data_IF_995795062778
#
_entry.id   IF_995795062778
#
_cell.length_a   1.000
_cell.length_b   1.000
_cell.length_c   1.000
_cell.angle_alpha   90.00
_cell.angle_beta   90.00
_cell.angle_gamma   90.00
#
_symmetry.space_group_name_H-M   'P 1'
#
loop_
_entity.id
_entity.type
_entity.pdbx_description
1 polymer ?
#
# COMPACT_ATOMS: atom_id res chain seq x y z
N UNK A 1 12.62 -8.15 8.93
CA UNK A 1 12.92 -8.91 10.77
C UNK A 1 12.71 -10.48 10.28
N UNK A 2 12.62 -10.98 11.69
CA UNK A 2 11.97 -11.94 11.93
C UNK A 2 10.90 -11.58 12.76
N UNK A 3 9.54 -12.16 12.37
CA UNK A 3 8.50 -12.19 13.42
C UNK A 3 7.82 -13.11 13.78
N UNK A 4 7.78 -13.65 14.97
CA UNK A 4 7.00 -14.91 15.69
C UNK A 4 6.18 -15.60 14.90
N UNK A 5 4.95 -14.82 14.22
CA UNK A 5 4.07 -15.83 13.75
C UNK A 5 4.56 -16.28 12.36
N UNK A 6 4.98 -14.94 11.45
CA UNK A 6 5.02 -14.83 10.14
C UNK A 6 6.69 -15.32 9.48
N UNK A 7 7.52 -15.41 10.32
CA UNK A 7 8.78 -15.23 9.93
C UNK A 7 9.46 -14.26 9.56
N UNK A 8 10.15 -14.02 8.03
CA UNK A 8 10.75 -13.17 7.74
C UNK A 8 9.88 -12.38 6.90
N UNK A 9 9.37 -10.88 7.33
CA UNK A 9 8.39 -9.77 6.89
C UNK A 9 9.38 -8.65 7.13
N UNK A 10 8.58 -7.40 6.17
CA UNK A 10 8.89 -6.28 6.06
C UNK A 10 8.71 -5.47 7.21
N UNK A 11 9.65 -4.56 8.10
CA UNK A 11 9.03 -3.79 8.74
C UNK A 11 9.35 -2.24 8.10
N UNK A 12 8.65 -1.23 8.46
CA UNK A 12 8.70 0.16 7.94
C UNK A 12 8.44 0.73 9.51
N UNK A 13 9.40 1.62 9.81
CA UNK A 13 9.56 2.36 10.85
C UNK A 13 10.11 3.83 10.38
N UNK A 14 9.51 4.83 10.99
CA UNK A 14 9.20 6.35 10.81
C UNK A 14 9.71 6.84 12.63
N UNK A 15 10.81 6.87 12.12
CA UNK A 15 12.24 7.80 13.19
C UNK A 15 11.29 9.07 13.63
N UNK A 16 11.22 10.08 12.77
CA UNK A 16 10.70 11.46 12.59
C UNK A 16 9.78 11.67 12.10
N UNK A 17 8.64 12.79 12.62
CA UNK A 17 7.41 13.35 11.30
C UNK A 17 8.01 13.63 10.00
N UNK A 18 8.46 12.79 9.49
CA UNK A 18 8.90 13.19 7.88
C UNK A 18 8.34 11.46 7.10
N UNK A 19 7.22 12.40 6.14
CA UNK A 19 6.91 11.53 5.42
C UNK A 19 8.17 10.52 4.76
N UNK A 20 7.60 9.01 4.37
CA UNK A 20 7.70 8.42 3.78
C UNK A 20 7.15 7.33 3.16
N UNK A 21 7.46 6.41 1.92
CA UNK A 21 6.38 5.33 1.43
C UNK A 21 7.53 4.27 1.14
N UNK A 22 6.85 3.68 1.76
CA UNK A 22 7.53 2.18 0.70
C UNK A 22 6.90 1.29 -0.67
N UNK A 23 7.91 1.32 -1.77
CA UNK A 23 7.70 0.99 -2.93
C UNK A 23 8.25 -0.59 -3.21
N UNK A 24 7.02 -1.18 -3.48
CA UNK A 24 7.54 -2.67 -4.61
C UNK A 24 7.55 -2.46 -5.66
N UNK A 25 8.45 -2.09 -5.98
CA UNK A 25 8.81 -1.91 -8.12
C UNK A 25 9.21 -3.13 -8.97
N UNK A 26 8.56 -3.37 -10.04
CA UNK A 26 9.13 -3.72 -10.94
C UNK A 26 10.25 -3.34 -12.00
N UNK A 27 10.89 -4.11 -12.72
CA UNK A 27 11.96 -3.53 -13.92
C UNK A 27 10.93 -3.18 -14.90
N UNK A 28 11.65 -2.26 -16.01
CA UNK A 28 10.98 -2.01 -16.73
C UNK A 28 10.66 -3.25 -18.35
N UNK A 29 9.61 -2.89 -18.62
CA UNK A 29 8.15 -1.89 -18.69
C UNK A 29 7.73 -2.31 -18.03
N UNK A 30 7.39 -2.55 -16.88
CA UNK A 30 6.52 -3.17 -16.07
C UNK A 30 5.69 -4.19 -16.33
N UNK A 31 4.54 -4.27 -15.44
CA UNK A 31 3.91 -5.22 -15.60
C UNK A 31 2.51 -5.32 -16.12
N UNK A 32 1.97 -6.36 -17.10
CA UNK A 32 0.62 -6.27 -17.78
C UNK A 32 -0.23 -6.79 -16.66
N UNK A 33 -1.09 -6.71 -15.83
CA UNK A 33 -1.86 -6.73 -14.87
C UNK A 33 -3.05 -6.67 -15.43
N UNK A 34 -3.78 -6.55 -16.78
CA UNK A 34 -5.08 -6.63 -17.18
C UNK A 34 -6.05 -7.29 -16.39
N UNK A 35 -5.58 -8.36 -16.68
CA UNK A 35 -5.99 -10.30 -16.46
C UNK A 35 -6.54 -9.82 -14.52
N UNK A 36 -6.14 -8.75 -13.89
CA UNK A 36 -6.78 -8.36 -12.94
C UNK A 36 -7.90 -6.62 -12.60
N UNK A 37 -7.87 -6.39 -13.58
CA UNK A 37 -9.13 -5.53 -13.54
C UNK A 37 -9.98 -5.65 -12.92
N UNK A 38 -10.72 -6.80 -12.83
CA UNK A 38 -11.72 -7.11 -11.29
C UNK A 38 -11.21 -7.92 -10.26
N UNK A 39 -9.98 -7.64 -10.25
CA UNK A 39 -9.53 -8.49 -8.97
C UNK A 39 -9.50 -7.80 -7.86
N UNK A 40 -8.27 -8.73 -6.80
CA UNK A 40 -8.04 -8.18 -5.80
C UNK A 40 -6.53 -7.55 -5.23
N UNK A 41 -6.20 -6.70 -4.86
CA UNK A 41 -4.97 -6.29 -4.57
C UNK A 41 -5.28 -7.22 -2.90
N UNK A 42 -4.72 -7.83 -2.67
CA UNK A 42 -4.31 -8.52 -1.05
C UNK A 42 -3.08 -8.00 -0.37
N UNK A 43 -2.59 -7.77 1.02
CA UNK A 43 -1.88 -7.68 1.77
C UNK A 43 -2.34 -7.95 3.26
N UNK A 44 -1.02 -8.04 3.88
CA UNK A 44 -1.09 -8.21 5.58
C UNK A 44 -0.54 -7.39 6.52
N UNK A 45 -1.45 -6.95 6.90
CA UNK A 45 -0.48 -5.65 7.90
C UNK A 45 -0.68 -5.89 9.74
N UNK A 46 0.23 -5.33 10.07
CA UNK A 46 0.69 -5.63 12.02
C UNK A 46 1.32 -4.33 11.94
N UNK A 47 0.29 -3.47 13.10
CA UNK A 47 0.58 -2.09 13.58
C UNK A 47 1.15 -2.86 14.39
N UNK A 48 3.09 -2.59 14.28
CA UNK A 48 3.46 -2.85 15.84
C UNK A 48 3.38 -1.32 16.47
N UNK A 49 3.27 -0.17 16.20
CA UNK A 49 3.22 1.19 16.85
C UNK A 49 2.72 2.24 16.17
N UNK A 50 1.12 2.39 15.96
CA UNK A 50 0.48 3.54 15.69
C UNK A 50 0.99 5.03 15.27
N UNK A 51 1.44 5.68 16.50
CA UNK A 51 1.58 6.91 16.81
C UNK A 51 0.21 7.70 17.07
N UNK A 52 0.04 8.45 16.33
CA UNK A 52 -1.36 8.96 16.05
C UNK A 52 -1.47 8.48 14.44
N UNK A 53 -1.23 7.61 14.01
CA UNK A 53 -1.73 7.40 12.09
C UNK A 53 -3.08 6.30 12.62
N UNK A 54 -4.12 6.44 11.97
CA UNK A 54 -5.12 5.65 12.43
C UNK A 54 -5.81 5.14 10.76
N UNK A 55 -4.94 5.50 9.53
CA UNK A 55 -4.75 5.54 8.12
C UNK A 55 -3.71 5.37 7.08
N UNK A 56 -3.81 4.19 6.93
CA UNK A 56 -2.38 3.84 5.90
C UNK A 56 -3.11 4.00 4.73
N UNK A 57 -2.77 4.33 3.64
CA UNK A 57 -2.13 4.69 2.27
C UNK A 57 -1.83 3.28 1.48
N UNK A 58 -2.67 2.95 0.48
CA UNK A 58 -1.96 1.82 -0.67
C UNK A 58 -2.06 2.76 -2.17
N UNK A 59 -1.30 2.45 -3.34
CA UNK A 59 -1.35 2.81 -4.30
C UNK A 59 -0.95 2.22 -5.63
N UNK A 60 -0.77 1.96 -6.83
CA UNK A 60 -0.63 1.76 -8.02
C UNK A 60 -0.31 2.92 -8.79
N UNK A 61 1.10 2.55 -9.36
CA UNK A 61 2.04 3.83 -10.19
C UNK A 61 2.21 3.06 -11.27
N UNK A 62 2.22 3.75 -12.11
CA UNK A 62 2.88 3.51 -13.68
C UNK A 62 4.70 4.00 -14.11
N UNK A 63 4.95 5.17 -13.20
CA UNK A 63 6.16 5.98 -13.14
C UNK A 63 6.43 6.83 -14.33
N UNK A 64 5.09 6.91 -14.99
CA UNK A 64 4.97 7.36 -16.42
C UNK A 64 3.91 8.66 -16.04
N UNK A 65 2.64 9.07 -14.97
CA UNK A 65 1.75 9.53 -14.58
C UNK A 65 0.66 9.20 -14.60
N UNK A 66 0.69 7.75 -14.95
CA UNK A 66 -0.84 7.22 -14.50
C UNK A 66 -0.37 6.90 -13.01
N UNK A 67 -1.55 6.73 -11.86
CA UNK A 67 -1.38 6.88 -10.28
C UNK A 67 -2.95 6.21 -10.04
N UNK A 68 -3.07 5.39 -8.93
CA UNK A 68 -4.63 5.15 -8.55
C UNK A 68 -5.00 6.33 -7.51
N UNK A 69 -3.78 7.40 -7.11
CA UNK A 69 -4.18 7.95 -5.93
C UNK A 69 -3.94 7.21 -4.85
N UNK A 70 -3.23 7.54 -3.73
CA UNK A 70 -3.74 7.79 -2.36
C UNK A 70 -5.03 6.76 -1.73
N UNK A 71 -4.98 5.53 -1.53
CA UNK A 71 -6.59 5.03 -1.66
C UNK A 71 -5.61 4.60 0.05
N UNK A 72 -6.72 4.52 0.92
CA UNK A 72 -7.46 4.62 1.95
C UNK A 72 -7.53 3.31 2.81
N UNK A 73 -6.88 2.87 3.75
CA UNK A 73 -6.64 1.46 4.52
C UNK A 73 -6.52 1.44 6.03
N UNK A 74 -7.91 1.85 6.79
CA UNK A 74 -8.06 1.76 7.57
C UNK A 74 -8.18 0.47 8.48
N UNK A 75 -6.58 0.53 9.39
CA UNK A 75 -5.97 -0.61 9.87
C UNK A 75 -6.47 -0.68 11.38
N UNK A 76 -6.42 -2.05 11.65
CA UNK A 76 -6.37 -2.33 12.88
C UNK A 76 -5.16 -2.12 13.54
N UNK A 77 -5.04 -1.13 14.53
CA UNK A 77 -4.20 -1.28 15.27
C UNK A 77 -3.80 -1.84 16.47
N UNK A 78 -4.59 -2.85 16.75
CA UNK A 78 -4.44 -3.76 17.63
C UNK A 78 -2.88 -4.54 18.28
N UNK A 79 -2.52 -4.71 17.13
CA UNK A 79 -1.02 -5.09 17.36
C UNK A 79 -0.77 -6.47 16.59
N UNK A 80 -2.13 -7.34 16.36
CA UNK A 80 -2.13 -8.43 15.92
C UNK A 80 -2.30 -8.38 13.96
N UNK A 81 -1.76 -9.48 13.37
CA UNK A 81 -1.79 -9.49 11.82
C UNK A 81 -3.23 -9.26 11.51
N UNK A 82 -3.53 -8.68 10.09
CA UNK A 82 -4.65 -8.29 9.71
C UNK A 82 -4.43 -8.33 8.16
N UNK A 83 -5.87 -8.99 7.70
CA UNK A 83 -5.33 -9.58 6.29
C UNK A 83 -6.11 -7.85 5.85
N UNK A 84 -5.58 -7.28 4.51
CA UNK A 84 -6.76 -6.36 4.19
C UNK A 84 -7.13 -6.71 2.20
N UNK A 85 -8.33 -6.97 1.38
CA UNK A 85 -8.27 -6.94 0.66
C UNK A 85 -8.90 -5.72 -0.16
N UNK A 86 -8.15 -5.01 -1.30
CA UNK A 86 -8.66 -4.03 -2.10
C UNK A 86 -9.26 -4.35 -3.42
N UNK A 87 -9.97 -3.86 -3.74
CA UNK A 87 -10.99 -4.29 -5.06
C UNK A 87 -10.16 -3.63 -6.21
N UNK A 88 -9.74 -3.86 -6.60
CA UNK A 88 -8.58 -3.07 -8.29
C UNK A 88 -9.79 -2.37 -8.83
N UNK A 89 -11.09 -2.52 -9.32
CA UNK A 89 -12.23 -1.60 -9.38
C UNK A 89 -12.21 -0.38 -8.77
N UNK A 90 -12.39 -0.48 -7.55
CA UNK A 90 -12.31 0.94 -6.45
C UNK A 90 -10.95 1.32 -6.68
N UNK A 91 -9.79 0.58 -6.29
CA UNK A 91 -8.80 1.31 -6.65
C UNK A 91 -8.45 2.34 -7.83
N UNK A 92 -8.64 1.97 -9.20
CA UNK A 92 -8.39 2.55 -10.39
C UNK A 92 -9.63 3.95 -10.48
N UNK A 93 -10.70 3.21 -9.67
CA UNK A 93 -11.59 4.37 -9.76
C UNK A 93 -11.53 5.49 -8.45
N UNK A 94 -10.13 5.42 -7.85
CA UNK A 94 -9.98 6.27 -6.62
C UNK A 94 -9.14 7.62 -7.45
N UNK A 95 -9.61 8.63 -6.59
CA UNK A 95 -8.88 10.03 -6.85
C UNK A 95 -8.99 10.69 -5.20
N UNK A 96 -7.13 11.28 -4.72
CA UNK A 96 -7.18 10.93 -3.70
C UNK A 96 -7.91 12.62 -3.23
N UNK A 97 -7.46 13.35 -1.91
CA UNK A 97 -7.91 14.40 -1.53
C UNK A 97 -7.45 15.83 -2.47
N UNK A 98 -5.58 15.17 -3.23
CA UNK A 98 -5.22 16.43 -4.08
C UNK A 98 -6.03 16.43 -5.34
N UNK A 99 -6.37 15.25 -5.94
CA UNK A 99 -7.18 15.35 -7.00
C UNK A 99 -6.11 14.50 -8.02
N UNK A 100 -5.73 13.45 -7.63
CA UNK A 100 -4.37 12.62 -8.32
C UNK A 100 -5.03 11.27 -8.11
N UNK A 101 -4.95 10.82 -9.49
CA UNK A 101 -5.92 9.04 -9.26
C UNK A 101 -7.22 9.17 -10.62
N UNK A 102 -7.31 7.74 -10.40
CA UNK A 102 -8.97 7.78 -11.67
C UNK A 102 -8.22 7.49 -13.30
N UNK A 103 -6.87 7.57 -13.24
CA UNK A 103 -5.77 7.93 -14.66
C UNK A 103 -5.06 6.30 -14.65
N UNK A 104 -4.91 5.26 -14.13
CA UNK A 104 -3.90 4.09 -14.07
C UNK A 104 -4.33 3.26 -14.90
N UNK A 105 -3.35 3.25 -15.76
CA UNK A 105 -3.22 2.35 -16.62
C UNK A 105 -2.73 0.63 -16.05
N UNK A 106 -3.43 -0.38 -16.47
CA UNK A 106 -3.18 -1.66 -15.69
C UNK A 106 -2.19 -2.50 -16.35
N UNK A 107 -1.75 -1.82 -17.79
CA UNK A 107 -1.01 -2.88 -18.81
C UNK A 107 0.83 -2.42 -18.63
N UNK A 108 0.77 -1.31 -17.74
CA UNK A 108 2.53 -0.99 -17.68
C UNK A 108 2.51 -0.72 -16.13
N UNK A 109 1.78 -1.50 -15.29
CA UNK A 109 2.01 -1.04 -13.34
C UNK A 109 3.13 -1.31 -13.72
N UNK A 110 3.70 -0.52 -12.53
CA UNK A 110 5.05 -0.29 -12.50
C UNK A 110 5.25 -0.31 -10.99
N UNK A 111 4.78 0.07 -9.58
CA UNK A 111 5.15 -0.20 -8.58
C UNK A 111 3.53 -0.02 -7.70
N UNK A 112 3.60 -0.40 -6.58
CA UNK A 112 2.98 -0.77 -5.09
C UNK A 112 3.22 -0.04 -4.57
N UNK A 113 2.86 0.88 -3.59
CA UNK A 113 2.90 1.98 -2.51
C UNK A 113 2.46 1.77 -1.74
N UNK A 114 3.42 1.64 -0.32
CA UNK A 114 2.23 1.35 0.72
C UNK A 114 2.60 2.79 1.98
N UNK A 115 2.12 2.91 2.66
CA UNK A 115 2.37 4.61 3.52
C UNK A 115 1.45 4.71 4.78
N UNK A 116 2.19 5.15 5.72
CA UNK A 116 1.39 5.94 6.79
C UNK A 116 0.83 7.59 6.21
N UNK A 117 0.07 7.88 7.03
CA UNK A 117 -0.99 8.77 6.85
C UNK A 117 -0.21 10.17 6.70
N UNK A 118 0.52 11.32 6.05
CA UNK A 118 0.86 12.46 5.99
C UNK A 118 0.45 13.20 6.99
N UNK A 119 1.46 13.97 8.07
CA UNK A 119 1.42 14.45 9.20
C UNK A 119 0.70 13.59 10.51
N UNK A 120 1.05 12.30 10.18
CA UNK A 120 0.00 11.19 11.10
C UNK A 120 2.01 10.44 11.39
N UNK A 121 3.13 10.15 10.89
CA UNK A 121 3.78 9.39 10.58
C UNK A 121 4.81 9.27 11.93
N UNK A 122 4.67 9.91 12.63
CA UNK A 122 5.61 10.27 13.88
C UNK A 122 5.43 9.18 14.57
N UNK A 123 6.47 8.06 15.16
CA UNK A 123 7.06 6.92 15.55
C UNK A 123 5.74 5.83 14.96
N UNK A 124 5.19 5.82 13.79
CA UNK A 124 4.93 4.64 13.52
C UNK A 124 5.74 3.48 13.10
N UNK A 125 5.53 2.36 13.18
CA UNK A 125 6.02 1.06 12.99
C UNK A 125 5.16 0.17 12.48
N UNK A 126 4.70 -0.44 10.98
CA UNK A 126 3.95 -1.63 10.72
C UNK A 126 4.72 -2.35 10.23
N UNK A 127 4.76 -3.90 9.96
CA UNK A 127 4.66 -4.60 9.80
C UNK A 127 3.98 -5.25 7.93
N UNK A 128 4.37 -5.18 6.85
CA UNK A 128 3.81 -5.98 5.45
C UNK A 128 4.56 -7.20 5.62
N UNK A 129 3.58 -8.36 4.77
CA UNK A 129 3.70 -9.57 4.33
C UNK A 129 2.48 -9.61 3.17
N UNK A 130 3.02 -10.63 2.50
CA UNK A 130 1.60 -11.51 1.87
C UNK A 130 1.35 -10.20 0.70
N UNK A 131 1.78 -9.71 0.10
CA UNK A 131 1.59 -8.89 -1.11
C UNK A 131 1.35 -9.53 -2.41
N UNK A 132 -0.13 -9.80 -2.45
CA UNK A 132 -0.69 -10.31 -3.87
C UNK A 132 -1.41 -10.26 -4.63
N UNK A 133 -1.88 -10.26 -6.00
CA UNK A 133 -3.16 -10.00 -6.29
C UNK A 133 -3.88 -11.27 -7.05
N UNK A 134 -5.33 -10.88 -6.51
CA UNK A 134 -5.86 -12.10 -7.13
C UNK A 134 -7.24 -11.73 -8.38
N UNK A 135 -7.74 -13.18 -8.65
CA UNK A 135 -8.77 -12.57 -9.37
C UNK A 135 -10.22 -13.39 -9.02
#
# INVERSE_FOLDING_TARGET
>A
MDDAERGSVLEVSYLTDQFAGIVIDSNTPGLDMSAYETGVLNFDIKVVSAGSNTTYKVKLDDHNGGSTGEFDVSADNSGDWSTYSVNMSDLLANVDGNGVGGNMSLTTVKAVVFMATFGQVQDVVFRLDNVYFSQ
#
